data_IF_545472237337
#
_entry.id   IF_545472237337
#
_cell.length_a   1.000
_cell.length_b   1.000
_cell.length_c   1.000
_cell.angle_alpha   90.00
_cell.angle_beta   90.00
_cell.angle_gamma   90.00
#
_symmetry.space_group_name_H-M   'P 1'
#
loop_
_entity.id
_entity.type
_entity.pdbx_description
1 polymer ?
#
# COMPACT_ATOMS: atom_id res chain seq x y z
N UNK A 1 -4.57 -1.44 -6.93
CA UNK A 1 -4.20 -2.21 -5.39
C UNK A 1 -3.95 -1.49 -4.22
N UNK A 2 -3.77 -2.07 -2.84
CA UNK A 2 -3.36 -1.12 -1.67
C UNK A 2 -2.12 -0.71 -2.13
N UNK A 3 -1.16 -1.06 -2.46
CA UNK A 3 0.01 -0.33 -2.62
C UNK A 3 0.10 1.18 -3.39
N UNK A 4 -0.77 1.09 -4.68
CA UNK A 4 -1.36 1.87 -5.73
C UNK A 4 -1.88 3.19 -4.86
N UNK A 5 -2.76 2.63 -3.86
CA UNK A 5 -3.87 3.44 -2.91
C UNK A 5 -3.18 3.72 -1.89
N UNK A 6 -1.60 3.80 -0.85
CA UNK A 6 -1.11 3.61 -0.50
C UNK A 6 -0.06 4.39 -1.00
N UNK A 7 0.57 4.81 -2.50
CA UNK A 7 1.39 5.62 -3.23
C UNK A 7 0.60 7.39 -3.30
N UNK A 8 -0.65 6.96 -3.85
CA UNK A 8 -1.82 7.79 -4.32
C UNK A 8 -2.10 8.65 -2.81
N UNK A 9 -2.12 8.19 -1.77
CA UNK A 9 -2.37 8.97 -0.84
C UNK A 9 -1.28 9.67 -0.04
N UNK A 10 -0.16 8.93 -0.06
CA UNK A 10 1.60 9.63 0.49
C UNK A 10 1.27 10.45 -0.72
N UNK A 11 1.16 10.33 -1.75
CA UNK A 11 1.44 12.11 -2.66
C UNK A 11 0.90 13.31 -2.51
N UNK A 12 -0.69 12.48 -1.85
CA UNK A 12 -1.35 13.49 -1.48
C UNK A 12 -1.05 14.24 -0.45
N UNK A 13 0.03 13.55 0.72
CA UNK A 13 0.24 14.28 2.31
C UNK A 13 1.69 14.04 1.98
N UNK A 14 2.39 14.10 0.87
CA UNK A 14 4.22 14.60 0.54
C UNK A 14 4.26 13.56 1.95
N UNK A 15 4.24 12.11 2.06
CA UNK A 15 5.00 11.54 2.79
C UNK A 15 6.11 10.25 1.39
N UNK A 16 6.84 9.66 2.19
CA UNK A 16 7.42 8.87 1.39
C UNK A 16 7.15 7.19 1.43
N UNK A 17 6.14 7.11 0.37
CA UNK A 17 5.57 5.73 0.14
C UNK A 17 5.98 4.68 0.22
N UNK A 18 7.62 4.69 -0.28
CA UNK A 18 8.17 3.70 -0.02
C UNK A 18 9.32 3.27 1.53
N UNK A 19 8.64 4.01 2.38
CA UNK A 19 8.40 3.42 3.65
C UNK A 19 7.73 2.49 3.85
N UNK A 20 7.78 0.97 4.55
CA UNK A 20 7.51 0.11 4.20
C UNK A 20 7.16 -0.06 6.11
N UNK A 21 7.34 0.90 6.96
CA UNK A 21 6.33 1.05 7.93
C UNK A 21 5.42 1.47 8.06
N UNK A 22 5.60 2.52 6.94
CA UNK A 22 4.13 3.50 6.97
C UNK A 22 3.23 2.60 6.13
N UNK A 23 3.50 2.01 5.56
CA UNK A 23 2.69 1.18 4.53
C UNK A 23 1.79 -0.21 5.70
N UNK A 24 2.57 -0.19 6.59
CA UNK A 24 2.56 -1.72 7.75
C UNK A 24 1.17 -0.77 8.41
N UNK A 25 1.30 -0.08 8.86
CA UNK A 25 0.60 1.04 9.63
C UNK A 25 -0.87 1.33 8.69
N UNK A 26 -0.81 2.01 7.60
CA UNK A 26 -1.66 2.11 6.09
C UNK A 26 -2.54 0.98 6.33
N UNK A 27 -1.88 -0.62 6.39
CA UNK A 27 -2.82 -1.44 6.34
C UNK A 27 -2.99 -1.85 7.67
N UNK A 28 -2.69 -1.98 8.83
CA UNK A 28 -3.20 -2.47 9.81
C UNK A 28 -4.19 -1.31 10.39
N UNK A 29 -4.24 0.19 10.06
CA UNK A 29 -5.73 0.91 9.97
C UNK A 29 -6.89 0.56 9.09
N UNK A 30 -6.88 -0.34 7.73
CA UNK A 30 -7.48 -0.36 7.28
C UNK A 30 -8.10 -1.67 7.46
N UNK A 31 -7.81 -2.65 8.29
CA UNK A 31 -8.09 -3.95 9.03
C UNK A 31 -8.68 -3.59 10.03
N UNK A 32 -8.10 -2.75 11.03
CA UNK A 32 -8.83 -2.12 12.50
C UNK A 32 -10.43 -1.82 12.18
N UNK A 33 -10.38 -0.87 10.82
CA UNK A 33 -11.66 -0.43 10.17
C UNK A 33 -12.85 -1.68 9.45
N UNK A 34 -12.26 -2.61 9.63
CA UNK A 34 -13.37 -3.68 8.84
C UNK A 34 -13.48 -3.64 7.49
N UNK A 35 -12.45 -3.06 6.73
CA UNK A 35 -12.42 -2.32 5.21
C UNK A 35 -12.34 -4.11 4.70
N UNK A 36 -13.60 -4.17 4.03
CA UNK A 36 -13.39 -5.32 3.38
C UNK A 36 -12.43 -5.47 2.03
N UNK A 37 -10.88 -6.41 2.18
CA UNK A 37 -9.79 -6.08 1.61
C UNK A 37 -9.68 -8.01 1.08
N UNK A 38 -9.32 -8.03 0.05
CA UNK A 38 -8.69 -9.45 -0.53
C UNK A 38 -7.48 -9.93 -0.44
N UNK A 39 -6.70 -10.21 0.52
CA UNK A 39 -5.26 -10.76 0.09
C UNK A 39 -5.09 -11.16 -1.16
N UNK A 40 -3.92 -10.23 -1.89
CA UNK A 40 -3.30 -10.85 -3.43
C UNK A 40 -2.18 -11.33 -3.09
N UNK A 41 -2.14 -12.17 -3.93
CA UNK A 41 -0.53 -12.84 -4.36
C UNK A 41 0.44 -11.34 -4.90
N UNK A 42 1.55 -11.17 -4.45
CA UNK A 42 2.19 -10.20 -5.17
C UNK A 42 2.91 -10.75 -6.10
N UNK A 43 2.51 -10.40 -7.50
CA UNK A 43 3.51 -10.18 -8.83
C UNK A 43 3.50 -9.65 -9.70
N UNK A 44 4.54 -9.29 -9.34
CA UNK A 44 5.21 -7.57 -10.14
C UNK A 44 5.90 -8.55 -11.41
N UNK A 45 6.17 -7.97 -12.08
CA UNK A 45 6.32 -8.88 -13.40
C UNK A 45 8.06 -8.07 -13.76
N UNK A 46 9.01 -8.35 -14.17
CA UNK A 46 10.49 -7.75 -14.47
C UNK A 46 10.18 -6.80 -15.45
N UNK A 47 9.04 -6.20 -16.39
CA UNK A 47 8.90 -4.90 -16.64
C UNK A 47 7.84 -4.05 -15.90
N UNK A 48 7.86 -3.80 -14.26
CA UNK A 48 7.37 -2.92 -13.73
C UNK A 48 8.40 -1.76 -14.00
N UNK A 49 8.47 -0.64 -14.36
CA UNK A 49 9.13 0.27 -14.71
C UNK A 49 9.73 1.44 -12.81
N UNK A 50 10.87 1.45 -13.29
CA UNK A 50 11.20 2.67 -12.07
C UNK A 50 10.75 3.64 -12.32
N UNK A 51 9.93 4.11 -10.92
CA UNK A 51 9.26 5.05 -11.31
C UNK A 51 10.73 6.61 -10.75
N UNK A 52 10.21 7.43 -11.08
CA UNK A 52 11.05 8.90 -10.75
C UNK A 52 11.16 8.48 -9.53
N UNK A 53 12.73 8.96 -9.35
CA UNK A 53 13.41 8.90 -7.47
C UNK A 53 13.83 8.04 -7.39
N UNK A 54 14.36 6.70 -8.23
CA UNK A 54 14.67 5.62 -8.52
C UNK A 54 13.77 4.23 -7.33
N UNK A 55 12.84 4.66 -7.09
CA UNK A 55 11.73 4.08 -6.33
C UNK A 55 11.00 2.90 -7.36
N UNK A 56 10.55 1.67 -7.27
CA UNK A 56 10.10 1.07 -8.45
C UNK A 56 8.84 0.58 -7.42
N UNK A 57 8.21 0.22 -7.99
CA UNK A 57 6.68 -0.54 -6.85
C UNK A 57 7.41 -2.14 -6.44
N UNK A 58 8.61 -2.63 -7.26
CA UNK A 58 8.58 -3.94 -7.05
C UNK A 58 9.74 -3.80 -6.34
N UNK A 59 10.63 -3.37 -6.03
CA UNK A 59 11.11 -3.08 -4.89
C UNK A 59 10.71 -3.02 -3.71
N UNK A 60 9.74 -1.97 -3.38
CA UNK A 60 9.03 -1.93 -2.44
C UNK A 60 8.16 -3.44 -1.71
N UNK A 61 7.60 -3.89 -2.95
CA UNK A 61 6.84 -4.86 -2.84
C UNK A 61 7.66 -6.26 -1.94
N UNK A 62 8.48 -6.47 -2.80
CA UNK A 62 10.12 -7.58 -2.16
C UNK A 62 10.35 -6.92 -0.43
N UNK A 63 10.38 -5.31 -0.49
CA UNK A 63 10.67 -5.65 1.00
C UNK A 63 9.79 -5.80 1.94
N UNK A 64 8.53 -5.84 1.37
CA UNK A 64 6.99 -5.77 2.02
C UNK A 64 7.10 -7.71 2.11
N UNK A 65 6.96 -7.84 0.98
CA UNK A 65 7.31 -10.10 0.92
C UNK A 65 8.13 -9.82 2.01
N UNK A 66 9.27 -9.93 2.25
CA UNK A 66 10.89 -10.09 3.27
C UNK A 66 10.28 -9.89 4.63
N UNK A 67 8.75 -9.40 5.15
CA UNK A 67 8.76 -9.05 6.63
C UNK A 67 7.79 -10.72 7.25
N UNK A 68 6.83 -10.78 5.86
CA UNK A 68 5.82 -12.40 5.69
C UNK A 68 4.87 -11.81 7.15
N UNK A 69 4.57 -10.19 7.03
CA UNK A 69 3.10 -9.93 7.99
C UNK A 69 2.27 -10.35 6.97
N UNK A 70 1.28 -10.08 8.05
CA UNK A 70 -0.50 -9.64 7.25
C UNK A 70 -0.40 -8.17 6.92
N UNK A 71 0.10 -7.50 7.71
CA UNK A 71 0.64 -5.84 7.67
C UNK A 71 1.23 -5.38 6.03
N UNK A 72 2.19 -6.25 5.64
CA UNK A 72 2.67 -6.37 4.54
C UNK A 72 2.47 -6.82 3.31
N UNK A 73 1.07 -7.54 3.47
CA UNK A 73 0.84 -8.14 2.00
C UNK A 73 0.03 -7.57 1.43
N UNK A 74 0.04 -7.39 0.12
CA UNK A 74 -0.82 -6.63 -1.21
C UNK A 74 -2.23 -6.98 -0.58
N UNK A 75 -3.36 -6.18 -0.76
CA UNK A 75 -4.37 -6.61 -0.54
C UNK A 75 -5.02 -5.49 -2.00
N UNK A 76 -5.96 -6.46 -2.41
CA UNK A 76 -7.10 -5.69 -3.08
C UNK A 76 -8.31 -4.75 -2.19
N UNK A 77 -8.38 -4.04 -2.79
CA UNK A 77 -9.11 -2.65 -2.30
C UNK A 77 -10.64 -2.00 -3.42
N UNK A 78 -11.77 -2.23 -2.86
CA UNK A 78 -12.74 -1.89 -3.26
C UNK A 78 -12.54 0.05 -3.04
N UNK A 79 -12.77 0.40 -3.96
CA UNK A 79 -12.87 2.38 -3.99
C UNK A 79 -14.04 1.90 -4.00
N UNK A 80 -14.96 2.69 -3.27
CA UNK A 80 -16.21 3.80 -3.07
C UNK A 80 -16.10 4.70 -2.14
N UNK A 81 -16.76 5.52 -2.30
CA UNK A 81 -16.90 6.88 -1.82
C UNK A 81 -16.23 6.69 0.12
N UNK A 82 -17.23 5.87 0.70
CA UNK A 82 -16.66 5.77 2.04
C UNK A 82 -15.67 5.45 2.27
N UNK A 83 -15.06 4.10 1.19
CA UNK A 83 -13.30 3.83 1.51
C UNK A 83 -12.49 5.02 1.75
N UNK A 84 -12.93 5.56 0.20
CA UNK A 84 -11.78 6.48 -0.39
C UNK A 84 -11.67 7.61 1.31
N UNK A 85 -12.72 7.94 1.57
CA UNK A 85 -12.59 8.74 3.05
C UNK A 85 -11.88 8.53 4.15
N UNK A 86 -11.97 6.63 3.89
CA UNK A 86 -11.55 6.60 5.42
C UNK A 86 -10.16 6.26 5.07
N UNK A 87 -9.58 6.01 3.85
CA UNK A 87 -7.93 6.00 3.30
C UNK A 87 -7.61 7.86 3.62
N UNK A 88 -8.28 8.46 3.06
CA UNK A 88 -8.05 10.01 3.69
C UNK A 88 -7.76 10.17 5.09
N UNK A 89 -8.41 9.90 5.94
CA UNK A 89 -8.58 9.82 7.42
C UNK A 89 -7.24 8.93 7.92
N UNK A 90 -6.61 8.30 7.49
CA UNK A 90 -5.50 7.89 7.62
C UNK A 90 -4.08 8.78 7.96
N UNK A 91 -3.94 8.75 9.09
CA UNK A 91 -2.28 9.76 9.56
C UNK A 91 -1.68 8.92 10.06
N UNK A 92 -0.45 9.47 9.86
CA UNK A 92 0.98 8.92 10.51
C UNK A 92 1.57 8.83 11.83
#
# INVERSE_FOLDING_TARGET
NSIEIWIGASKEKNIDWFDTENYKKFIAFLLKNNLNMKQMSICFDESDKVTEGGHSKRAFANKLAAFKDENSSCYSIKLNDGNIELIRKFDL
#
